data_IF_820507408661
#
_entry.id   IF_820507408661
#
_cell.length_a   1.000
_cell.length_b   1.000
_cell.length_c   1.000
_cell.angle_alpha   90.00
_cell.angle_beta   90.00
_cell.angle_gamma   90.00
#
_symmetry.space_group_name_H-M   'P 1'
#
loop_
_entity.id
_entity.type
_entity.pdbx_description
1 polymer ?
#
# COMPACT_ATOMS: atom_id res chain seq x y z
N UNK A 1 35.21 39.02 51.22
CA UNK A 1 35.18 37.66 52.05
C UNK A 1 36.45 37.83 52.65
N UNK A 2 36.89 37.25 53.90
CA UNK A 2 38.46 37.39 53.97
C UNK A 2 38.93 35.81 53.70
N UNK A 3 40.12 35.82 53.17
CA UNK A 3 40.66 34.24 52.92
C UNK A 3 41.26 33.72 54.37
N UNK A 4 41.42 32.09 53.98
CA UNK A 4 41.74 31.91 55.38
C UNK A 4 42.61 31.93 55.53
N UNK A 5 44.20 32.86 54.52
CA UNK A 5 45.33 33.14 55.24
C UNK A 5 45.05 34.53 55.95
N UNK A 6 44.31 35.32 56.30
CA UNK A 6 43.74 36.70 56.66
C UNK A 6 43.51 36.05 57.68
N UNK A 7 42.43 35.25 58.01
CA UNK A 7 42.29 34.87 58.87
C UNK A 7 43.11 34.38 60.16
N UNK A 8 44.07 33.26 59.33
CA UNK A 8 45.38 33.14 60.50
C UNK A 8 46.40 34.19 61.02
N UNK A 9 46.44 35.24 59.85
CA UNK A 9 47.63 36.48 60.65
C UNK A 9 46.85 37.44 61.47
N UNK A 10 45.44 37.38 61.76
CA UNK A 10 44.40 38.42 62.46
C UNK A 10 44.73 37.54 63.64
N UNK A 11 44.83 35.76 63.85
CA UNK A 11 44.68 35.33 65.13
C UNK A 11 46.16 34.93 65.72
N UNK A 12 47.18 35.12 64.78
CA UNK A 12 48.44 35.43 65.25
C UNK A 12 48.66 36.72 65.75
N UNK A 13 48.18 38.01 64.85
CA UNK A 13 48.24 39.37 65.57
C UNK A 13 47.07 39.16 66.98
N UNK A 14 46.19 38.90 66.96
CA UNK A 14 45.30 38.72 68.44
C UNK A 14 46.42 38.22 69.55
N UNK A 15 46.96 37.06 69.17
CA UNK A 15 47.94 36.25 70.34
C UNK A 15 48.80 36.91 70.58
N UNK A 16 50.00 37.70 69.46
CA UNK A 16 50.68 38.23 70.15
C UNK A 16 50.24 39.63 71.28
N UNK A 17 49.00 40.11 70.81
CA UNK A 17 48.68 41.41 71.43
C UNK A 17 48.39 40.74 72.72
N UNK A 18 47.46 39.73 72.64
CA UNK A 18 47.01 39.66 74.02
C UNK A 18 48.67 38.83 75.06
N UNK A 19 49.63 38.31 74.40
CA UNK A 19 50.56 37.78 75.42
C UNK A 19 51.56 39.04 76.07
N UNK A 20 51.64 40.28 75.08
CA UNK A 20 52.76 41.46 75.41
C UNK A 20 51.55 42.27 76.33
N UNK A 21 50.58 42.44 76.69
CA UNK A 21 49.34 42.81 77.51
C UNK A 21 49.61 42.13 78.86
N UNK A 22 49.77 40.90 79.05
CA UNK A 22 49.60 39.75 79.83
C UNK A 22 51.29 39.96 80.55
N UNK A 23 52.38 40.13 79.82
CA UNK A 23 53.52 40.28 80.45
C UNK A 23 53.83 41.40 81.03
N UNK A 24 53.26 42.64 80.08
CA UNK A 24 53.18 44.00 80.79
C UNK A 24 52.26 44.14 82.38
N UNK A 25 51.14 43.59 82.30
CA UNK A 25 50.37 43.40 83.71
C UNK A 25 50.79 42.45 84.12
N UNK A 26 51.98 41.44 84.56
CA UNK A 26 52.50 40.68 84.91
C UNK A 26 53.96 41.68 85.80
N UNK A 27 54.55 41.81 84.87
CA UNK A 27 55.82 43.28 85.32
C UNK A 27 55.56 44.05 86.39
N UNK A 28 53.96 45.02 85.71
CA UNK A 28 53.61 45.94 87.18
C UNK A 28 53.12 45.44 87.90
N UNK A 29 52.72 44.37 88.45
CA UNK A 29 52.23 43.45 89.57
C UNK A 29 53.37 42.64 90.30
N UNK A 30 54.61 42.68 89.60
CA UNK A 30 55.84 42.62 90.38
C UNK A 30 56.51 43.67 90.92
N UNK A 31 56.13 44.95 89.97
CA UNK A 31 56.93 46.32 90.47
C UNK A 31 56.40 46.72 92.01
N UNK A 32 54.78 46.73 91.36
CA UNK A 32 53.75 46.93 92.57
C UNK A 32 54.23 46.13 94.12
N UNK A 33 54.06 45.06 93.80
CA UNK A 33 54.81 44.53 94.82
C UNK A 33 56.35 44.64 95.53
N UNK A 34 57.14 45.13 94.38
CA UNK A 34 58.38 44.96 95.10
C UNK A 34 58.19 46.73 95.90
N UNK A 35 57.37 47.33 95.49
CA UNK A 35 57.60 49.16 96.13
C UNK A 35 56.47 48.69 97.10
N UNK A 36 55.64 47.69 97.78
CA UNK A 36 55.43 47.19 98.74
C UNK A 36 56.09 46.87 100.03
N UNK A 37 57.04 45.68 99.30
CA UNK A 37 57.66 45.25 100.35
C UNK A 37 59.08 46.34 100.54
N UNK A 38 59.23 47.05 100.01
CA UNK A 38 60.12 48.29 100.19
C UNK A 38 59.69 49.04 101.21
N UNK A 39 58.38 49.92 101.12
CA UNK A 39 57.91 50.33 102.31
C UNK A 39 58.01 49.58 103.44
N UNK A 40 57.07 48.59 103.85
CA UNK A 40 57.15 47.17 104.93
C UNK A 40 58.39 47.38 105.81
N UNK A 41 59.61 46.88 104.62
CA UNK A 41 60.78 46.99 104.57
C UNK A 41 61.08 48.60 105.40
N UNK A 42 61.21 50.07 105.18
CA UNK A 42 61.07 51.05 105.73
C UNK A 42 60.55 51.51 107.00
N UNK A 43 59.43 50.86 106.92
CA UNK A 43 58.43 50.64 108.14
C UNK A 43 59.02 49.98 109.31
N UNK A 44 59.63 48.47 109.23
CA UNK A 44 60.52 48.24 110.39
C UNK A 44 61.57 48.56 110.50
N UNK A 45 61.99 49.35 109.73
CA UNK A 45 63.83 49.92 110.02
C UNK A 45 63.15 51.12 110.88
N UNK A 46 62.04 51.46 110.99
CA UNK A 46 61.65 52.62 112.08
C UNK A 46 60.97 51.95 113.19
N UNK A 47 60.79 51.13 113.55
CA UNK A 47 60.04 50.18 114.42
C UNK A 47 61.25 49.71 115.16
N UNK A 48 62.15 48.84 114.48
CA UNK A 48 63.47 48.55 114.95
C UNK A 48 64.10 49.81 115.66
N UNK A 49 63.98 51.49 115.05
CA UNK A 49 64.58 52.36 115.73
C UNK A 49 64.12 52.53 117.12
N UNK A 50 62.35 52.53 116.97
CA UNK A 50 61.81 52.96 118.06
C UNK A 50 62.20 52.14 119.58
N UNK A 51 62.15 50.71 118.96
CA UNK A 51 62.60 49.55 120.43
C UNK A 51 63.99 49.75 121.03
N UNK A 52 65.14 50.11 120.10
CA UNK A 52 65.99 50.07 120.51
C UNK A 52 66.16 51.32 121.55
N UNK A 53 66.11 52.47 121.28
CA UNK A 53 65.39 53.60 122.16
C UNK A 53 64.87 53.67 123.41
N UNK A 54 63.37 52.69 123.42
CA UNK A 54 62.92 52.35 124.12
C UNK A 54 63.40 51.20 125.37
N UNK A 55 64.14 50.48 124.64
CA UNK A 55 65.38 49.38 125.66
C UNK A 55 66.22 50.88 126.15
N UNK A 56 67.03 51.50 125.60
CA UNK A 56 67.96 52.57 125.82
C UNK A 56 67.15 52.96 127.05
N UNK A 57 65.94 54.00 127.23
CA UNK A 57 65.27 54.60 128.26
C UNK A 57 64.49 53.85 129.13
N UNK A 58 63.80 52.15 129.28
CA UNK A 58 64.10 51.57 130.14
C UNK A 58 65.17 50.88 130.99
N UNK A 59 66.33 50.31 131.08
CA UNK A 59 67.74 50.58 131.27
C UNK A 59 67.91 51.64 132.33
N UNK A 60 67.45 52.74 132.63
CA UNK A 60 67.89 53.43 133.14
C UNK A 60 66.89 54.26 134.18
N UNK A 61 65.58 53.24 134.43
CA UNK A 61 64.24 53.06 135.48
C UNK A 61 64.30 52.67 136.78
N UNK A 62 65.64 52.22 137.16
CA UNK A 62 65.09 51.02 138.29
C UNK A 62 66.59 51.45 139.52
N UNK A 63 66.26 51.95 140.25
CA UNK A 63 67.60 52.29 141.43
C UNK A 63 66.67 52.85 142.95
N UNK A 64 66.22 52.37 144.17
CA UNK A 64 66.29 53.15 145.21
C UNK A 64 65.26 52.51 146.39
N UNK A 65 65.26 52.36 147.45
CA UNK A 65 64.20 51.75 148.24
C UNK A 65 64.32 52.54 150.07
N UNK A 66 63.47 51.85 150.90
CA UNK A 66 63.79 52.05 152.17
C UNK A 66 62.32 53.26 152.86
N UNK A 67 61.78 52.73 153.86
CA UNK A 67 61.61 51.78 155.30
C UNK A 67 61.60 52.88 156.64
N UNK A 68 60.88 52.61 157.56
CA UNK A 68 61.52 53.23 159.17
C UNK A 68 60.45 53.10 160.35
N UNK A 69 60.98 53.10 161.54
CA UNK A 69 60.22 53.27 162.98
C UNK A 69 61.04 54.47 163.79
N UNK A 70 60.80 54.42 165.44
CA UNK A 70 60.33 53.45 166.31
C UNK A 70 59.67 53.90 167.37
N UNK A 71 59.01 53.27 168.50
CA UNK A 71 58.62 53.52 170.20
C UNK A 71 58.99 54.80 170.95
N UNK A 72 58.50 54.41 171.94
CA UNK A 72 59.34 53.99 173.25
C UNK A 72 58.39 54.41 174.80
N UNK A 73 58.18 53.76 175.42
CA UNK A 73 58.99 53.69 177.22
C UNK A 73 57.57 54.53 178.38
N UNK A 74 58.16 53.91 179.34
CA UNK A 74 57.23 53.70 181.08
C UNK A 74 58.05 54.90 181.51
N UNK A 75 58.07 55.62 183.13
CA UNK A 75 57.36 54.62 184.16
C UNK A 75 56.63 55.54 185.39
N UNK A 76 56.00 54.74 186.37
CA UNK A 76 56.05 55.18 187.41
C UNK A 76 54.91 55.81 188.20
N UNK A 77 54.72 55.59 189.98
CA UNK A 77 53.49 55.39 190.84
C UNK A 77 52.81 56.95 191.34
N UNK A 78 51.30 56.50 191.42
CA UNK A 78 50.94 57.51 191.96
C UNK A 78 49.25 56.79 192.37
N UNK A 79 49.11 55.95 192.90
CA UNK A 79 48.39 55.14 192.48
C UNK A 79 46.97 55.17 192.43
N UNK A 80 46.13 55.36 193.16
CA UNK A 80 44.95 55.76 194.14
C UNK A 80 44.30 56.96 192.87
N UNK A 81 44.77 58.92 192.23
CA UNK A 81 44.29 59.39 191.66
C UNK A 81 45.03 59.23 190.50
N UNK A 82 45.96 58.34 190.10
CA UNK A 82 46.05 57.72 188.44
C UNK A 82 45.32 56.99 188.33
N UNK A 83 44.92 55.47 189.06
CA UNK A 83 43.87 54.80 188.57
C UNK A 83 42.43 55.35 187.70
N UNK A 84 41.67 56.31 188.92
CA UNK A 84 40.85 56.51 188.21
C UNK A 84 41.04 57.75 187.19
N UNK A 85 42.11 57.93 186.84
CA UNK A 85 42.57 59.13 185.65
C UNK A 85 42.50 57.74 183.92
N UNK A 86 43.48 56.80 184.47
CA UNK A 86 43.50 55.94 183.69
C UNK A 86 42.49 55.34 183.28
N UNK A 87 41.73 54.89 184.57
CA UNK A 87 40.63 54.33 183.80
C UNK A 87 39.35 55.08 182.88
N UNK A 88 39.54 56.01 182.42
CA UNK A 88 38.78 57.29 181.93
C UNK A 88 39.67 57.29 180.72
N UNK A 89 41.04 57.55 180.78
CA UNK A 89 42.10 57.19 179.96
C UNK A 89 41.65 55.65 178.92
N UNK A 90 41.00 54.68 179.81
CA UNK A 90 41.25 53.32 179.36
C UNK A 90 39.40 53.70 178.75
N UNK A 91 38.83 54.12 179.10
CA UNK A 91 37.37 53.88 178.64
C UNK A 91 37.71 55.15 177.46
N UNK A 92 37.85 56.08 177.19
CA UNK A 92 38.21 56.64 176.04
C UNK A 92 38.89 56.27 175.07
N UNK A 93 40.39 55.50 175.25
CA UNK A 93 40.79 54.53 174.49
C UNK A 93 39.79 53.04 174.05
N UNK A 94 39.07 52.82 174.97
CA UNK A 94 37.91 51.52 174.67
C UNK A 94 36.98 51.93 173.66
N UNK A 95 36.54 53.49 173.40
CA UNK A 95 35.61 54.07 172.52
C UNK A 95 36.23 54.37 171.80
N UNK A 96 37.62 54.94 171.22
CA UNK A 96 38.54 55.57 170.10
C UNK A 96 38.78 53.65 169.18
N UNK A 97 38.65 52.91 170.32
CA UNK A 97 39.30 51.31 169.70
C UNK A 97 37.49 51.00 169.02
N UNK A 98 36.46 51.16 169.67
CA UNK A 98 35.13 51.11 169.58
C UNK A 98 34.42 51.52 167.89
N UNK A 99 35.18 53.13 167.87
CA UNK A 99 35.00 53.89 166.98
C UNK A 99 35.42 53.15 165.49
N UNK A 100 36.89 52.83 165.99
CA UNK A 100 38.08 52.47 164.31
C UNK A 100 37.49 50.98 163.99
N UNK A 101 37.08 50.06 165.16
CA UNK A 101 36.55 48.74 164.72
C UNK A 101 35.12 48.91 163.82
N UNK A 102 34.39 50.10 164.58
CA UNK A 102 32.87 49.96 163.37
C UNK A 102 33.30 50.92 162.31
N UNK A 103 34.54 51.85 162.32
CA UNK A 103 35.26 51.86 161.01
C UNK A 103 36.24 51.00 160.05
N UNK A 104 36.59 50.40 160.75
CA UNK A 104 37.05 49.54 159.91
C UNK A 104 36.38 48.35 159.52
N UNK A 105 34.70 48.22 159.93
CA UNK A 105 33.75 47.23 159.56
C UNK A 105 32.99 48.14 158.42
N UNK A 106 32.93 49.68 158.58
CA UNK A 106 32.62 50.12 157.51
C UNK A 106 33.08 50.26 156.64
N UNK A 107 34.67 50.33 156.55
CA UNK A 107 35.71 50.25 155.53
C UNK A 107 35.97 48.63 154.75
N UNK A 108 35.61 47.68 155.76
CA UNK A 108 35.46 46.22 155.03
C UNK A 108 34.15 46.24 154.11
N UNK A 109 33.12 46.70 154.54
CA UNK A 109 31.76 46.25 153.52
C UNK A 109 31.95 47.06 152.75
N UNK A 110 32.78 48.56 152.77
CA UNK A 110 32.84 48.95 151.48
C UNK A 110 33.49 48.32 150.26
N UNK A 111 34.31 47.73 150.79
CA UNK A 111 35.70 47.25 150.23
C UNK A 111 35.45 46.12 149.49
N UNK A 112 33.96 45.44 150.42
CA UNK A 112 33.43 44.18 149.84
C UNK A 112 32.47 44.58 148.93
N UNK A 113 31.83 45.89 148.88
CA UNK A 113 30.89 46.52 148.25
C UNK A 113 31.30 46.77 146.81
N UNK A 114 32.69 47.45 146.60
CA UNK A 114 33.83 47.53 145.90
C UNK A 114 33.81 46.45 144.67
N UNK A 115 34.37 45.44 145.59
CA UNK A 115 34.77 44.28 145.12
C UNK A 115 33.57 43.01 144.63
N UNK A 116 32.29 43.53 144.69
CA UNK A 116 30.91 42.96 143.79
C UNK A 116 31.01 43.41 142.93
N UNK A 117 30.99 45.14 142.93
CA UNK A 117 30.72 46.04 142.03
C UNK A 117 31.67 45.83 140.71
N UNK A 118 33.25 45.38 141.01
CA UNK A 118 34.08 44.85 140.17
C UNK A 118 34.03 44.03 139.67
N UNK A 119 33.47 42.67 140.17
CA UNK A 119 33.14 41.62 139.42
C UNK A 119 31.84 41.68 138.49
N UNK A 120 30.98 42.36 138.87
CA UNK A 120 30.13 42.47 138.15
C UNK A 120 30.07 43.18 137.01
N UNK A 121 30.96 43.87 137.27
CA UNK A 121 31.41 44.97 136.07
C UNK A 121 32.11 44.33 134.94
N UNK A 122 33.13 43.70 135.43
CA UNK A 122 33.92 42.35 134.71
C UNK A 122 33.29 41.36 133.86
N UNK A 123 32.16 41.05 134.34
CA UNK A 123 31.16 40.39 134.25
C UNK A 123 30.76 40.47 132.73
N UNK A 124 30.04 41.54 133.38
CA UNK A 124 29.35 42.66 132.03
C UNK A 124 30.07 43.01 131.06
N UNK A 125 31.45 43.48 131.17
CA UNK A 125 32.38 43.73 130.23
C UNK A 125 32.99 42.43 128.95
N UNK A 126 32.64 41.14 129.95
CA UNK A 126 32.81 40.00 129.28
C UNK A 126 31.93 39.58 128.58
N UNK A 127 30.82 39.74 129.04
CA UNK A 127 29.38 39.66 127.64
C UNK A 127 29.64 40.61 126.57
N UNK A 128 29.50 41.68 126.74
CA UNK A 128 30.05 42.78 125.60
C UNK A 128 31.07 42.70 124.71
N UNK A 129 32.46 41.86 125.61
CA UNK A 129 33.19 41.10 124.47
C UNK A 129 33.09 40.42 123.50
N UNK A 130 31.96 38.96 124.00
CA UNK A 130 31.76 37.75 123.85
C UNK A 130 30.44 38.43 122.02
N UNK A 131 29.36 39.17 122.89
CA UNK A 131 28.46 39.84 122.05
C UNK A 131 29.15 40.25 120.87
N UNK A 132 30.32 41.09 121.30
CA UNK A 132 31.16 41.99 119.74
C UNK A 132 31.74 41.06 118.75
N UNK A 133 32.53 39.66 119.74
CA UNK A 133 33.06 38.73 118.81
C UNK A 133 32.20 37.88 117.68
N UNK A 134 30.60 37.86 117.97
CA UNK A 134 29.69 37.32 117.38
C UNK A 134 29.30 38.04 116.53
N UNK A 135 29.66 39.79 116.52
CA UNK A 135 29.39 40.73 115.79
C UNK A 135 29.89 40.66 114.54
N UNK A 136 31.11 40.37 115.04
CA UNK A 136 32.42 40.46 113.81
C UNK A 136 32.17 39.22 113.24
N UNK A 137 32.08 37.94 113.50
CA UNK A 137 32.14 37.36 112.86
C UNK A 137 30.70 36.89 112.15
N UNK A 138 29.51 37.50 112.46
CA UNK A 138 28.32 37.47 111.84
C UNK A 138 28.59 38.65 110.76
N UNK A 139 29.42 39.83 110.55
CA UNK A 139 29.57 40.75 109.86
C UNK A 139 30.75 40.07 108.63
N UNK A 140 31.90 39.34 109.28
CA UNK A 140 32.53 38.39 108.19
C UNK A 140 31.89 37.62 107.15
N UNK A 141 30.98 36.99 107.84
CA UNK A 141 30.20 35.87 106.95
C UNK A 141 29.23 36.75 106.25
N UNK A 142 28.32 37.99 106.61
CA UNK A 142 27.70 38.29 105.62
C UNK A 142 28.00 39.21 104.80
N UNK A 143 29.88 39.44 104.78
CA UNK A 143 30.20 40.16 103.67
C UNK A 143 31.40 38.78 102.77
N UNK A 144 31.49 37.84 103.18
CA UNK A 144 31.83 36.93 102.34
C UNK A 144 30.47 36.53 101.19
N UNK A 145 29.05 36.42 102.08
CA UNK A 145 27.74 36.06 101.49
C UNK A 145 27.55 37.03 100.27
N UNK A 146 27.92 38.68 100.74
CA UNK A 146 27.81 39.27 100.18
C UNK A 146 28.54 39.05 98.63
N UNK A 147 29.58 38.85 98.90
CA UNK A 147 30.95 38.73 97.61
C UNK A 147 30.49 37.73 97.04
N UNK A 148 30.05 36.44 97.24
CA UNK A 148 29.83 35.17 96.71
C UNK A 148 28.49 36.03 95.77
N UNK A 149 27.40 36.27 96.13
CA UNK A 149 25.92 36.74 95.36
C UNK A 149 26.77 37.80 94.47
N UNK A 150 27.38 38.70 94.77
CA UNK A 150 28.13 39.71 93.67
C UNK A 150 28.85 38.66 92.37
N UNK A 151 29.68 37.74 92.70
CA UNK A 151 30.21 36.96 91.72
C UNK A 151 29.27 36.18 91.16
N UNK A 152 28.83 35.56 91.50
CA UNK A 152 27.46 34.99 91.08
C UNK A 152 26.18 36.08 90.08
N UNK A 153 26.34 36.95 90.03
CA UNK A 153 25.58 38.04 89.46
C UNK A 153 26.84 38.35 88.49
N UNK A 154 28.01 38.59 88.65
CA UNK A 154 28.44 38.82 87.35
C UNK A 154 28.77 37.77 86.62
N UNK A 155 28.72 37.03 87.05
CA UNK A 155 28.60 35.74 86.51
C UNK A 155 27.54 35.38 85.34
N UNK A 156 26.38 35.56 85.70
CA UNK A 156 25.22 35.45 85.66
C UNK A 156 24.62 36.77 83.92
N UNK A 157 25.16 37.85 84.46
CA UNK A 157 25.24 38.79 83.59
C UNK A 157 26.04 38.90 82.17
N UNK A 158 27.15 37.83 82.33
CA UNK A 158 28.47 37.42 81.33
C UNK A 158 27.44 36.38 80.43
N UNK A 159 27.03 35.48 81.09
CA UNK A 159 26.28 34.44 80.12
C UNK A 159 24.51 35.42 79.68
N UNK A 160 24.45 35.86 80.31
CA UNK A 160 23.17 36.79 79.63
C UNK A 160 23.99 37.74 78.23
N UNK A 161 25.04 38.01 78.25
CA UNK A 161 25.67 39.16 77.53
C UNK A 161 25.95 37.95 75.92
N UNK A 162 26.40 36.89 76.48
CA UNK A 162 26.96 35.62 75.76
C UNK A 162 25.66 35.24 74.38
N UNK A 163 24.66 34.87 75.78
CA UNK A 163 22.99 34.25 74.74
C UNK A 163 22.75 35.50 74.33
N UNK A 164 22.44 36.80 74.73
CA UNK A 164 22.23 38.03 73.84
C UNK A 164 22.96 37.92 72.37
N UNK A 165 24.12 37.48 72.82
CA UNK A 165 24.92 37.87 71.35
C UNK A 165 24.67 36.65 70.22
N UNK A 166 24.57 35.54 70.76
CA UNK A 166 24.34 34.17 70.59
C UNK A 166 23.00 34.44 69.43
N UNK A 167 21.99 34.94 70.03
CA UNK A 167 20.76 34.83 69.46
C UNK A 167 20.29 35.95 68.85
N UNK A 168 21.42 37.16 68.64
CA UNK A 168 21.54 37.80 67.26
C UNK A 168 22.04 37.81 66.16
N UNK A 169 23.22 36.27 66.40
CA UNK A 169 24.18 35.69 65.47
C UNK A 169 23.02 34.93 64.71
N UNK A 170 22.49 34.04 65.46
CA UNK A 170 21.18 33.14 65.15
C UNK A 170 20.12 33.76 63.96
N UNK A 171 19.50 34.71 64.94
CA UNK A 171 18.54 35.93 63.85
C UNK A 171 18.78 36.27 62.78
N UNK A 172 20.54 36.66 62.60
CA UNK A 172 20.77 37.03 61.45
C UNK A 172 21.12 36.18 60.54
N UNK A 173 21.58 34.85 60.86
CA UNK A 173 21.55 33.14 60.01
C UNK A 173 20.13 33.18 59.64
N UNK A 174 19.55 33.18 60.00
CA UNK A 174 17.79 32.74 59.86
C UNK A 174 17.35 33.85 58.95
N UNK A 175 17.90 35.07 59.30
CA UNK A 175 17.52 36.23 57.86
C UNK A 175 17.93 35.79 56.80
N UNK A 176 19.51 35.50 56.09
CA UNK A 176 19.81 35.41 55.16
C UNK A 176 19.48 33.68 54.78
N UNK A 177 19.34 32.83 55.79
CA UNK A 177 18.76 31.70 54.70
C UNK A 177 17.36 31.72 54.67
N UNK A 178 16.38 32.87 55.17
CA UNK A 178 15.01 32.74 54.33
C UNK A 178 15.29 33.85 53.52
N UNK A 179 15.77 34.92 52.66
CA UNK A 179 16.70 35.05 51.93
C UNK A 179 16.69 34.34 50.64
N UNK A 180 17.72 33.51 50.98
CA UNK A 180 17.65 32.37 50.31
C UNK A 180 16.73 31.53 50.06
N UNK A 181 15.97 31.37 50.50
CA UNK A 181 14.94 30.16 50.31
C UNK A 181 13.92 31.11 49.41
N UNK A 182 13.74 32.55 49.43
CA UNK A 182 13.01 33.46 48.77
C UNK A 182 13.44 33.20 47.48
N UNK A 183 14.92 33.68 47.12
CA UNK A 183 15.50 33.28 46.23
C UNK A 183 14.93 32.28 45.33
N UNK A 184 15.45 31.23 45.89
CA UNK A 184 15.02 29.66 45.56
C UNK A 184 13.57 29.44 44.97
N UNK A 185 12.57 30.27 45.54
CA UNK A 185 11.11 30.50 45.53
C UNK A 185 10.88 31.08 44.07
N UNK A 186 11.98 31.90 43.72
CA UNK A 186 11.49 32.94 42.39
C UNK A 186 12.11 31.95 41.54
N UNK A 187 13.78 31.56 41.64
CA UNK A 187 14.04 31.00 40.76
C UNK A 187 13.27 29.48 40.30
N UNK A 188 12.90 29.08 41.14
CA UNK A 188 11.58 27.61 40.86
C UNK A 188 10.13 28.44 40.18
N UNK A 189 9.42 29.71 40.56
CA UNK A 189 8.88 29.88 39.92
C UNK A 189 8.86 30.52 38.17
N UNK A 190 9.94 30.87 37.84
CA UNK A 190 10.68 31.39 36.75
C UNK A 190 11.01 29.74 36.37
N UNK A 191 11.99 29.19 36.59
CA UNK A 191 11.30 27.43 35.84
C UNK A 191 9.80 26.73 35.50
N UNK A 192 9.30 26.94 36.56
CA UNK A 192 7.83 26.34 36.40
C UNK A 192 7.31 27.40 34.99
N UNK A 193 7.15 28.51 35.28
CA UNK A 193 6.84 29.85 33.82
C UNK A 193 7.32 28.94 32.46
N UNK A 194 9.06 28.59 32.21
CA UNK A 194 9.72 28.22 31.16
C UNK A 194 8.70 26.79 30.53
N UNK A 195 8.44 25.96 31.75
CA UNK A 195 8.41 24.43 31.98
C UNK A 195 6.81 24.66 31.36
N UNK A 196 5.97 25.42 31.64
CA UNK A 196 4.70 25.28 30.70
C UNK A 196 4.59 25.96 29.70
N UNK A 197 5.67 27.02 28.87
CA UNK A 197 5.37 27.77 28.00
C UNK A 197 6.42 26.62 26.82
N UNK A 198 7.30 25.45 27.26
CA UNK A 198 7.83 24.64 26.66
C UNK A 198 6.98 23.44 26.11
N UNK A 199 5.81 23.59 27.23
CA UNK A 199 4.77 22.13 27.42
C UNK A 199 3.48 22.63 26.45
N UNK A 200 3.68 24.03 26.21
CA UNK A 200 2.47 24.79 25.03
C UNK A 200 3.25 25.00 23.73
N UNK A 201 4.48 24.74 23.76
CA UNK A 201 5.27 24.63 22.51
C UNK A 201 5.43 23.39 21.67
N UNK A 202 5.56 22.20 22.83
CA UNK A 202 5.64 20.87 22.83
C UNK A 202 4.23 20.45 22.03
N UNK A 203 2.92 20.95 22.66
CA UNK A 203 1.37 20.57 22.12
C UNK A 203 1.45 21.19 21.13
N UNK A 204 1.82 22.49 20.30
CA UNK A 204 1.82 23.35 18.72
C UNK A 204 2.61 22.29 17.69
N UNK A 205 3.80 21.89 18.44
CA UNK A 205 4.33 21.36 17.57
C UNK A 205 4.14 19.92 16.81
N UNK A 206 3.23 19.02 17.84
CA UNK A 206 2.24 18.02 17.72
C UNK A 206 1.03 18.06 16.86
N UNK A 207 0.18 19.44 16.91
CA UNK A 207 -0.86 19.96 16.05
C UNK A 207 0.34 20.36 15.10
N UNK A 208 1.34 20.50 14.56
CA UNK A 208 1.50 20.72 13.23
C UNK A 208 1.58 19.64 12.98
N UNK A 209 2.93 18.66 13.50
CA UNK A 209 2.77 17.43 12.77
C UNK A 209 1.58 16.73 12.50
N UNK A 210 0.70 16.87 12.67
CA UNK A 210 -0.76 15.89 13.00
C UNK A 210 -1.72 16.60 11.42
N UNK A 211 -1.47 17.87 11.39
CA UNK A 211 -1.82 18.53 10.38
C UNK A 211 -1.29 18.58 9.10
N UNK A 212 -0.09 17.97 9.20
CA UNK A 212 0.77 17.95 8.31
C UNK A 212 0.73 16.42 7.47
N UNK A 213 1.26 15.20 7.96
CA UNK A 213 0.04 13.99 8.08
C UNK A 213 -0.83 14.25 7.58
N UNK A 214 -2.27 14.59 7.89
CA UNK A 214 -3.82 14.70 7.36
C UNK A 214 -3.53 15.06 5.53
N UNK A 215 -2.59 16.19 5.50
CA UNK A 215 -2.67 16.99 4.22
C UNK A 215 -1.72 15.96 3.53
N UNK A 216 -0.97 15.33 4.03
CA UNK A 216 -0.07 14.29 3.29
C UNK A 216 -1.38 12.98 2.43
N UNK A 217 -1.44 12.20 3.72
CA UNK A 217 -2.78 11.65 3.52
C UNK A 217 -4.30 11.98 1.91
N UNK A 218 -4.61 13.22 2.75
CA UNK A 218 -5.15 13.80 1.57
C UNK A 218 -4.37 14.15 0.56
N UNK A 219 -3.88 14.59 -0.26
CA UNK A 219 -2.79 14.39 -1.46
C UNK A 219 -2.64 13.22 -1.96
N UNK A 220 -2.25 12.14 -0.77
CA UNK A 220 -2.26 10.73 -1.54
C UNK A 220 -3.15 10.04 -1.84
N UNK A 221 -4.98 10.56 -1.24
CA UNK A 221 -5.98 9.92 -1.48
C UNK A 221 -6.51 10.85 -2.67
N UNK A 222 -6.13 11.84 -3.23
CA UNK A 222 -6.26 12.97 -4.27
C UNK A 222 -5.44 12.59 -5.41
N UNK A 223 -3.92 11.88 -5.28
CA UNK A 223 -3.28 10.95 -6.72
C UNK A 223 -3.53 9.68 -6.67
N UNK A 224 -4.34 8.67 -5.68
CA UNK A 224 -4.89 7.22 -5.84
C UNK A 224 -5.80 7.82 -6.90
N UNK A 225 -6.98 8.69 -6.29
CA UNK A 225 -8.15 8.81 -7.06
C UNK A 225 -7.94 9.09 -8.65
N UNK A 226 -6.95 10.35 -8.73
CA UNK A 226 -6.51 11.08 -10.09
C UNK A 226 -6.06 9.46 -11.03
N UNK A 227 -4.86 8.85 -10.49
CA UNK A 227 -4.37 7.52 -11.05
C UNK A 227 -5.69 6.77 -11.66
N UNK A 228 -6.18 6.36 -10.74
CA UNK A 228 -7.61 5.71 -10.75
C UNK A 228 -8.68 6.42 -12.04
N UNK A 229 -8.72 7.54 -12.42
CA UNK A 229 -9.52 7.65 -13.41
C UNK A 229 -8.69 8.51 -14.34
N UNK A 230 -7.45 8.20 -14.30
CA UNK A 230 -6.29 7.90 -15.92
C UNK A 230 -6.22 6.86 -16.36
N UNK A 231 -6.53 6.18 -15.30
CA UNK A 231 -6.78 4.25 -15.36
C UNK A 231 -8.20 4.26 -16.47
N UNK A 232 -9.30 5.00 -15.68
CA UNK A 232 -10.54 4.18 -16.53
C UNK A 232 -10.14 5.06 -17.60
N UNK A 233 -9.83 6.27 -17.96
CA UNK A 233 -10.33 6.72 -19.35
C UNK A 233 -9.19 6.33 -20.25
N UNK A 234 -8.33 5.89 -20.20
CA UNK A 234 -7.04 5.06 -20.99
C UNK A 234 -7.99 3.65 -21.21
N UNK A 235 -8.44 2.87 -20.32
CA UNK A 235 -9.05 2.00 -20.43
C UNK A 235 -10.25 2.33 -21.73
N UNK A 236 -11.54 3.44 -21.09
CA UNK A 236 -12.04 3.49 -22.07
C UNK A 236 -11.97 3.79 -23.44
N UNK A 237 -11.18 4.76 -23.24
CA UNK A 237 -10.25 4.68 -24.87
C UNK A 237 -9.79 4.14 -25.59
N UNK A 238 -9.29 2.84 -25.04
CA UNK A 238 -8.72 1.69 -25.72
C UNK A 238 -10.09 1.18 -25.87
N UNK A 239 -11.14 0.53 -25.19
CA UNK A 239 -12.08 -0.09 -25.43
C UNK A 239 -12.78 0.17 -26.93
N UNK A 240 -12.98 1.18 -26.79
CA UNK A 240 -13.59 2.70 -27.81
C UNK A 240 -13.05 2.64 -28.90
N UNK A 241 -11.35 1.99 -29.31
CA UNK A 241 -10.05 1.97 -30.73
C UNK A 241 -10.85 0.46 -30.58
N UNK A 242 -10.33 -0.78 -29.84
CA UNK A 242 -11.03 -1.80 -29.78
C UNK A 242 -12.16 -2.29 -30.30
N UNK A 243 -13.22 -1.66 -30.31
CA UNK A 243 -14.31 -1.66 -30.69
C UNK A 243 -14.89 -0.57 -32.36
N UNK A 244 -14.21 0.13 -31.89
CA UNK A 244 -14.12 1.17 -34.00
C UNK A 244 -13.22 0.06 -34.88
N UNK A 245 -11.87 -0.64 -34.52
CA UNK A 245 -11.10 -1.48 -35.06
C UNK A 245 -11.59 -2.44 -35.57
N UNK A 246 -12.27 -3.52 -34.68
CA UNK A 246 -13.45 -4.13 -34.85
C UNK A 246 -14.87 -4.14 -35.75
N UNK A 247 -15.32 -3.24 -35.30
CA UNK A 247 -16.24 -2.81 -36.21
C UNK A 247 -16.25 -2.33 -37.33
N UNK A 248 -14.78 -1.88 -38.02
CA UNK A 248 -14.32 -1.59 -39.06
C UNK A 248 -13.86 -2.84 -39.59
N UNK A 249 -13.58 -3.93 -38.87
CA UNK A 249 -12.97 -4.98 -40.17
C UNK A 249 -14.05 -5.96 -40.23
N UNK A 250 -15.31 -6.30 -39.27
CA UNK A 250 -16.74 -6.79 -39.23
C UNK A 250 -17.41 -5.94 -40.79
N UNK A 251 -17.02 -4.52 -41.02
CA UNK A 251 -17.68 -3.84 -41.88
C UNK A 251 -16.92 -4.51 -43.26
N UNK A 252 -15.17 -4.19 -43.29
CA UNK A 252 -14.64 -5.38 -44.55
C UNK A 252 -14.95 -6.71 -44.56
N UNK A 253 -14.99 -7.46 -43.68
CA UNK A 253 -15.51 -9.06 -43.94
C UNK A 253 -17.02 -9.33 -44.86
N UNK A 254 -17.47 -8.05 -44.33
CA UNK A 254 -19.09 -8.29 -44.73
C UNK A 254 -19.39 -7.13 -46.18
N UNK A 255 -18.17 -6.68 -46.57
CA UNK A 255 -18.35 -6.04 -48.02
C UNK A 255 -17.48 -7.30 -48.97
N UNK A 256 -16.37 -7.93 -48.76
CA UNK A 256 -15.43 -9.10 -49.06
C UNK A 256 -16.50 -9.95 -49.61
N UNK A 257 -17.66 -10.22 -48.11
CA UNK A 257 -18.59 -11.11 -48.36
C UNK A 257 -19.52 -10.79 -49.34
N UNK A 258 -19.68 -9.91 -49.57
CA UNK A 258 -21.01 -9.25 -50.62
C UNK A 258 -20.65 -9.18 -51.85
N UNK A 259 -19.18 -8.84 -51.62
CA UNK A 259 -18.53 -8.99 -53.04
C UNK A 259 -18.36 -10.29 -53.98
N UNK A 260 -17.71 -10.90 -52.93
CA UNK A 260 -18.12 -12.33 -53.26
C UNK A 260 -19.12 -13.27 -53.53
N UNK A 261 -20.27 -13.17 -53.10
CA UNK A 261 -21.66 -13.61 -53.39
C UNK A 261 -21.83 -12.77 -54.52
N UNK A 262 -21.84 -11.90 -55.15
CA UNK A 262 -21.89 -10.98 -55.94
C UNK A 262 -21.17 -11.60 -57.54
N UNK A 263 -19.88 -11.71 -57.65
CA UNK A 263 -19.57 -12.15 -58.16
C UNK A 263 -19.50 -14.10 -58.30
N UNK A 264 -19.81 -14.26 -57.30
CA UNK A 264 -20.30 -15.58 -57.64
C UNK A 264 -21.93 -16.12 -58.36
N UNK A 265 -22.66 -14.84 -58.07
CA UNK A 265 -24.31 -14.74 -58.47
C UNK A 265 -24.25 -14.37 -60.14
N UNK A 266 -22.78 -13.62 -60.64
CA UNK A 266 -22.18 -12.96 -61.81
C UNK A 266 -22.04 -13.94 -62.93
N UNK A 267 -21.31 -14.80 -61.86
CA UNK A 267 -20.63 -16.16 -62.96
C UNK A 267 -21.92 -17.31 -62.76
N UNK A 268 -22.22 -17.08 -62.00
CA UNK A 268 -23.31 -18.49 -62.18
C UNK A 268 -24.42 -18.33 -63.36
N UNK A 269 -25.04 -16.62 -63.43
CA UNK A 269 -25.66 -16.13 -64.63
C UNK A 269 -25.30 -16.33 -65.80
N UNK A 270 -23.91 -16.16 -65.72
CA UNK A 270 -22.68 -16.10 -67.11
C UNK A 270 -22.67 -17.68 -67.29
N UNK A 271 -22.91 -18.08 -66.39
CA UNK A 271 -23.43 -19.65 -66.90
C UNK A 271 -24.87 -20.73 -67.38
N UNK A 272 -25.56 -19.52 -67.08
CA UNK A 272 -27.24 -19.85 -67.11
C UNK A 272 -27.28 -19.35 -68.47
N UNK A 273 -26.78 -18.04 -68.56
CA UNK A 273 -27.11 -17.22 -69.97
C UNK A 273 -25.89 -18.27 -71.12
N UNK A 274 -24.83 -18.88 -70.70
CA UNK A 274 -24.40 -19.84 -71.86
C UNK A 274 -25.07 -21.09 -72.12
N UNK A 275 -25.58 -21.67 -70.97
CA UNK A 275 -26.27 -23.15 -70.90
C UNK A 275 -27.44 -22.78 -72.56
N UNK A 276 -27.90 -20.83 -71.74
CA UNK A 276 -29.32 -20.97 -72.72
C UNK A 276 -29.32 -20.45 -74.07
N UNK A 277 -27.70 -20.21 -74.31
CA UNK A 277 -27.33 -20.34 -75.85
C UNK A 277 -27.11 -21.21 -76.62
N UNK A 278 -26.46 -22.25 -75.69
CA UNK A 278 -25.98 -23.54 -76.34
C UNK A 278 -27.46 -24.40 -76.53
N UNK A 279 -28.42 -24.11 -75.69
CA UNK A 279 -29.81 -24.78 -75.79
C UNK A 279 -30.56 -24.28 -76.32
N UNK A 280 -30.17 -22.82 -77.39
CA UNK A 280 -30.71 -22.19 -78.36
C UNK A 280 -30.52 -22.74 -79.41
N UNK A 281 -28.99 -22.97 -79.70
CA UNK A 281 -28.20 -23.61 -80.84
C UNK A 281 -28.82 -24.90 -80.97
N UNK A 282 -28.62 -25.76 -80.24
CA UNK A 282 -28.94 -27.49 -80.45
C UNK A 282 -30.29 -27.45 -80.59
N UNK A 283 -31.11 -26.34 -80.69
CA UNK A 283 -32.88 -26.57 -80.89
C UNK A 283 -32.91 -26.13 -82.24
N UNK A 284 -32.05 -25.04 -82.78
CA UNK A 284 -31.96 -24.42 -84.42
C UNK A 284 -31.28 -26.31 -85.25
N UNK A 285 -30.43 -26.53 -84.90
CA UNK A 285 -29.70 -27.65 -85.13
C UNK A 285 -30.67 -28.54 -85.35
N UNK A 286 -31.51 -29.12 -84.72
CA UNK A 286 -32.60 -29.99 -84.33
C UNK A 286 -33.90 -29.34 -85.33
N UNK A 287 -33.88 -28.29 -85.30
CA UNK A 287 -34.90 -28.12 -86.17
C UNK A 287 -34.54 -27.86 -88.15
N UNK A 288 -32.98 -28.12 -88.44
CA UNK A 288 -32.35 -28.42 -89.74
C UNK A 288 -32.35 -29.65 -89.68
N UNK A 289 -31.94 -30.57 -89.01
CA UNK A 289 -32.15 -32.11 -88.70
C UNK A 289 -33.72 -32.43 -88.97
N UNK A 290 -34.48 -31.77 -88.79
CA UNK A 290 -36.23 -32.23 -88.54
C UNK A 290 -36.57 -31.85 -90.49
N UNK A 291 -36.24 -30.85 -91.11
CA UNK A 291 -36.25 -30.33 -91.99
C UNK A 291 -35.45 -31.45 -93.12
N UNK A 292 -33.70 -31.17 -92.73
CA UNK A 292 -33.24 -32.71 -93.27
C UNK A 292 -34.06 -33.65 -93.74
N UNK A 293 -34.44 -34.56 -92.77
CA UNK A 293 -35.40 -35.90 -92.41
C UNK A 293 -36.27 -35.31 -93.34
N UNK A 294 -37.21 -34.58 -93.24
CA UNK A 294 -38.28 -34.54 -94.44
C UNK A 294 -37.82 -34.26 -95.79
N UNK A 295 -36.60 -33.66 -96.00
CA UNK A 295 -36.44 -33.07 -97.06
C UNK A 295 -35.76 -34.88 -97.66
N UNK A 296 -35.38 -35.65 -97.04
CA UNK A 296 -34.87 -37.28 -97.15
C UNK A 296 -36.21 -37.77 -97.36
N UNK A 297 -37.04 -38.14 -96.57
CA UNK A 297 -38.56 -38.33 -96.45
C UNK A 297 -39.33 -38.26 -97.89
N UNK A 298 -39.41 -37.05 -98.26
CA UNK A 298 -40.00 -36.64 -99.32
C UNK A 298 -39.19 -37.17 -101.04
N UNK A 299 -37.53 -36.99 -101.16
CA UNK A 299 -36.87 -37.66 -102.00
C UNK A 299 -37.11 -38.85 -102.33
N UNK A 300 -37.03 -40.03 -101.51
CA UNK A 300 -37.52 -40.96 -100.92
C UNK A 300 -39.13 -41.57 -101.81
N UNK A 301 -40.03 -40.88 -101.31
CA UNK A 301 -40.94 -40.79 -102.10
C UNK A 301 -41.20 -40.74 -103.70
N UNK A 302 -40.00 -39.55 -104.08
CA UNK A 302 -40.38 -39.69 -105.48
C UNK A 302 -39.18 -41.21 -106.04
N UNK A 303 -38.32 -41.35 -105.34
CA UNK A 303 -37.51 -42.65 -105.60
C UNK A 303 -38.62 -43.82 -105.44
N UNK A 304 -39.20 -44.13 -105.05
CA UNK A 304 -40.42 -45.24 -104.47
C UNK A 304 -41.51 -45.07 -105.68
N UNK A 305 -41.83 -43.83 -106.23
CA UNK A 305 -42.20 -43.71 -107.69
C UNK A 305 -41.34 -43.78 -108.70
N UNK A 306 -40.46 -43.60 -108.94
CA UNK A 306 -39.78 -43.95 -109.86
C UNK A 306 -39.31 -44.94 -110.17
N UNK A 307 -38.82 -46.14 -109.34
CA UNK A 307 -39.19 -47.47 -109.02
C UNK A 307 -40.22 -48.12 -109.46
N UNK A 308 -41.51 -47.25 -109.04
CA UNK A 308 -42.74 -48.24 -109.71
C UNK A 308 -42.83 -48.25 -111.54
N UNK A 309 -42.45 -47.03 -111.60
CA UNK A 309 -42.39 -46.33 -113.15
C UNK A 309 -41.80 -47.26 -113.89
N UNK A 310 -40.44 -47.76 -114.00
CA UNK A 310 -39.46 -48.61 -114.65
C UNK A 310 -40.07 -50.27 -114.18
N UNK A 311 -40.47 -50.56 -113.03
CA UNK A 311 -41.16 -51.60 -113.17
C UNK A 311 -42.25 -51.96 -114.23
N UNK A 312 -43.32 -50.80 -114.26
CA UNK A 312 -43.97 -51.05 -115.34
C UNK A 312 -43.92 -50.64 -116.78
N UNK A 313 -42.44 -49.93 -116.78
CA UNK A 313 -41.85 -49.47 -118.21
C UNK A 313 -41.19 -51.02 -118.78
N UNK A 314 -40.99 -52.24 -117.49
CA UNK A 314 -40.12 -53.49 -117.68
C UNK A 314 -40.83 -54.11 -118.31
N UNK A 315 -42.15 -54.19 -117.48
CA UNK A 315 -43.41 -54.86 -117.98
C UNK A 315 -44.20 -55.40 -119.31
N UNK A 316 -44.12 -53.71 -120.33
CA UNK A 316 -44.02 -53.29 -121.31
C UNK A 316 -43.34 -53.67 -122.19
N UNK A 317 -42.02 -53.43 -122.11
CA UNK A 317 -41.05 -54.43 -122.81
C UNK A 317 -40.98 -55.33 -122.85
N UNK A 318 -41.35 -56.49 -121.73
CA UNK A 318 -41.18 -58.29 -121.89
C UNK A 318 -42.35 -58.23 -122.75
N UNK A 319 -43.37 -57.54 -122.80
CA UNK A 319 -44.74 -57.80 -123.71
C UNK A 319 -44.41 -57.54 -125.06
N UNK A 320 -43.55 -56.29 -125.12
CA UNK A 320 -43.20 -56.28 -126.83
C UNK A 320 -42.36 -56.88 -127.33
N UNK A 321 -41.33 -57.79 -126.05
CA UNK A 321 -40.44 -58.50 -126.47
C UNK A 321 -40.81 -59.97 -127.42
N UNK A 322 -42.00 -60.16 -126.31
CA UNK A 322 -42.16 -61.57 -126.73
C UNK A 322 -43.59 -61.20 -127.63
N UNK A 323 -43.74 -60.69 -128.26
CA UNK A 323 -44.64 -60.39 -129.58
C UNK A 323 -43.90 -60.28 -130.96
N UNK A 324 -42.65 -59.78 -130.49
CA UNK A 324 -41.24 -59.63 -131.62
C UNK A 324 -40.39 -60.94 -132.15
N UNK A 325 -40.83 -61.77 -131.02
CA UNK A 325 -40.38 -62.95 -130.87
C UNK A 325 -41.03 -64.27 -131.63
N UNK A 326 -42.45 -64.07 -131.17
CA UNK A 326 -43.62 -64.73 -132.23
C UNK A 326 -43.46 -64.75 -133.23
N UNK A 327 -43.29 -62.81 -134.10
CA UNK A 327 -43.38 -62.58 -135.11
C UNK A 327 -42.14 -63.39 -136.39
N UNK A 328 -40.82 -63.13 -135.64
CA UNK A 328 -39.84 -63.92 -136.01
C UNK A 328 -39.90 -65.31 -136.32
N UNK A 329 -40.56 -65.95 -135.12
CA UNK A 329 -40.63 -67.59 -135.91
C UNK A 329 -41.78 -67.79 -136.90
N UNK A 330 -42.85 -67.24 -136.72
CA UNK A 330 -43.72 -66.94 -138.53
C UNK A 330 -43.00 -67.23 -139.27
N UNK A 331 -41.84 -65.49 -139.21
CA UNK A 331 -40.79 -65.54 -140.76
C UNK A 331 -39.83 -66.56 -140.61
N UNK A 332 -39.67 -67.52 -139.84
CA UNK A 332 -38.72 -68.69 -140.20
C UNK A 332 -39.45 -69.74 -140.80
N UNK A 333 -40.48 -69.97 -140.24
CA UNK A 333 -41.45 -70.95 -140.94
C UNK A 333 -42.15 -70.57 -142.40
N UNK A 334 -41.97 -69.37 -142.26
CA UNK A 334 -42.38 -69.01 -144.42
C UNK A 334 -41.16 -69.17 -144.96
N UNK A 335 -39.99 -68.58 -144.37
CA UNK A 335 -38.51 -68.98 -145.11
C UNK A 335 -38.24 -70.65 -145.59
N UNK A 336 -38.35 -71.20 -144.48
CA UNK A 336 -37.87 -73.14 -144.70
C UNK A 336 -38.97 -73.31 -145.99
N UNK A 337 -40.64 -72.80 -145.67
CA UNK A 337 -41.57 -73.34 -147.47
C UNK A 337 -40.88 -72.71 -147.82
N UNK A 338 -40.15 -71.34 -148.16
CA UNK A 338 -39.72 -70.70 -149.58
C UNK A 338 -38.68 -71.22 -149.86
N UNK A 339 -37.71 -72.13 -149.43
CA UNK A 339 -36.27 -72.46 -149.47
C UNK A 339 -37.29 -74.29 -150.05
N UNK A 340 -37.30 -74.88 -149.38
CA UNK A 340 -38.24 -75.88 -149.97
C UNK A 340 -38.34 -76.43 -151.28
N UNK A 341 -39.39 -75.24 -151.42
CA UNK A 341 -39.92 -74.98 -152.93
C UNK A 341 -38.91 -74.92 -153.73
N UNK A 342 -38.07 -73.43 -153.26
CA UNK A 342 -37.17 -73.75 -154.56
C UNK A 342 -35.99 -74.29 -154.61
N UNK A 343 -35.32 -75.03 -153.74
CA UNK A 343 -35.08 -76.94 -154.28
C UNK A 343 -35.24 -77.53 -155.07
N UNK A 344 -36.58 -77.82 -154.64
CA UNK A 344 -37.52 -78.63 -155.71
C UNK A 344 -37.08 -78.43 -157.30
N UNK A 345 -37.63 -76.89 -157.57
CA UNK A 345 -37.67 -76.37 -158.65
C UNK A 345 -36.02 -76.35 -159.37
N UNK A 346 -35.06 -76.32 -158.59
CA UNK A 346 -33.64 -76.45 -159.04
C UNK A 346 -33.50 -77.64 -159.41
N UNK A 347 -33.29 -78.90 -158.46
CA UNK A 347 -33.44 -80.48 -158.83
C UNK A 347 -34.31 -80.52 -159.92
N UNK A 348 -35.85 -79.95 -160.55
CA UNK A 348 -36.33 -80.26 -161.65
C UNK A 348 -35.40 -79.36 -163.10
N UNK A 349 -35.13 -78.58 -162.68
CA UNK A 349 -34.52 -77.68 -163.47
C UNK A 349 -33.19 -78.63 -163.96
N UNK A 350 -32.36 -79.40 -163.43
CA UNK A 350 -30.97 -80.07 -163.79
C UNK A 350 -31.36 -80.98 -164.54
N UNK A 351 -32.45 -81.82 -164.13
CA UNK A 351 -32.95 -82.78 -164.66
C UNK A 351 -33.92 -82.68 -166.18
N UNK A 352 -33.97 -81.17 -166.65
CA UNK A 352 -34.10 -80.87 -167.73
C UNK A 352 -33.06 -80.28 -168.60
N UNK A 353 -32.07 -80.03 -167.59
CA UNK A 353 -30.62 -79.42 -168.81
C UNK A 353 -30.17 -80.79 -169.21
N UNK A 354 -29.86 -81.80 -168.46
CA UNK A 354 -29.42 -83.07 -168.95
C UNK A 354 -29.93 -83.37 -169.89
N UNK A 355 -31.15 -83.37 -170.47
CA UNK A 355 -31.85 -83.96 -171.28
C UNK A 355 -31.72 -83.56 -172.98
N UNK A 356 -31.61 -81.79 -172.38
CA UNK A 356 -31.04 -80.83 -173.34
C UNK A 356 -29.75 -81.30 -173.94
N UNK A 357 -29.07 -81.63 -173.40
CA UNK A 357 -27.29 -82.17 -173.44
C UNK A 357 -27.63 -83.45 -174.49
N UNK A 358 -27.91 -84.15 -173.98
CA UNK A 358 -28.53 -85.42 -174.34
C UNK A 358 -28.96 -85.28 -175.93
N UNK A 359 -30.04 -84.11 -176.12
CA UNK A 359 -30.12 -83.98 -177.47
C UNK A 359 -29.26 -83.50 -178.13
N UNK A 360 -28.82 -82.56 -178.06
CA UNK A 360 -27.00 -81.97 -178.64
C UNK A 360 -26.50 -82.09 -178.79
N UNK A 361 -25.99 -83.25 -178.30
CA UNK A 361 -24.80 -84.67 -178.76
C UNK A 361 -25.24 -85.41 -179.61
N UNK A 362 -26.69 -85.35 -179.40
CA UNK A 362 -27.32 -87.06 -180.85
C UNK A 362 -27.40 -85.72 -182.05
N UNK A 363 -27.41 -84.72 -181.97
CA UNK A 363 -27.70 -83.69 -183.10
C UNK A 363 -26.27 -83.35 -183.71
N UNK A 364 -25.16 -83.05 -182.91
CA UNK A 364 -23.75 -82.97 -183.25
C UNK A 364 -23.08 -84.10 -183.98
N UNK A 365 -23.09 -85.24 -184.01
CA UNK A 365 -23.38 -86.49 -184.33
C UNK A 365 -23.55 -86.94 -185.93
N UNK A 366 -24.83 -85.69 -185.87
CA UNK A 366 -25.11 -85.92 -187.46
C UNK A 366 -24.69 -84.92 -188.19
N UNK A 367 -23.60 -84.06 -187.76
CA UNK A 367 -23.12 -82.89 -188.84
C UNK A 367 -24.03 -81.79 -188.81
N UNK A 368 -25.26 -81.62 -187.44
CA UNK A 368 -26.17 -80.69 -187.58
C UNK A 368 -26.09 -79.64 -186.18
N UNK A 369 -26.24 -78.82 -186.58
CA UNK A 369 -25.92 -77.82 -185.57
C UNK A 369 -27.70 -77.88 -185.12
N UNK A 370 -27.58 -77.19 -184.12
CA UNK A 370 -28.95 -76.90 -183.40
C UNK A 370 -29.70 -76.06 -183.67
N UNK A 371 -28.71 -74.67 -183.97
CA UNK A 371 -29.01 -73.54 -184.22
C UNK A 371 -29.59 -73.67 -185.99
N UNK A 372 -29.41 -74.74 -186.86
CA UNK A 372 -29.74 -74.94 -188.15
C UNK A 372 -31.10 -75.58 -188.10
N UNK A 373 -31.31 -76.55 -186.67
CA UNK A 373 -33.08 -76.75 -187.27
C UNK A 373 -33.56 -75.72 -186.57
N UNK A 374 -33.21 -74.74 -185.74
CA UNK A 374 -34.32 -73.77 -185.00
C UNK A 374 -34.49 -72.13 -186.36
N UNK A 375 -33.70 -72.89 -187.71
CA UNK A 375 -34.09 -71.88 -188.45
C UNK A 375 -35.70 -72.07 -189.64
N UNK A 376 -35.79 -73.14 -189.42
CA UNK A 376 -37.33 -73.42 -190.20
C UNK A 376 -38.40 -74.02 -189.89
N UNK A 377 -39.21 -73.88 -189.74
CA UNK A 377 -41.05 -74.03 -189.03
C UNK A 377 -41.21 -75.08 -187.61
N UNK A 378 -42.76 -74.05 -187.13
CA UNK A 378 -43.16 -74.06 -185.67
C UNK A 378 -42.50 -72.90 -185.05
N UNK A 379 -43.25 -71.84 -184.89
CA UNK A 379 -45.45 -71.83 -185.33
C UNK A 379 -46.26 -72.63 -184.55
N UNK A 380 -47.01 -71.85 -184.03
CA UNK A 380 -47.67 -72.23 -182.46
C UNK A 380 -46.98 -72.14 -181.29
N UNK A 381 -46.88 -71.58 -179.80
CA UNK A 381 -48.88 -71.29 -179.50
C UNK A 381 -49.08 -72.59 -178.56
N UNK A 382 -49.90 -71.95 -177.26
CA UNK A 382 -50.14 -70.88 -176.54
C UNK A 382 -49.80 -70.60 -175.32
N UNK A 383 -50.00 -69.34 -174.74
CA UNK A 383 -51.53 -69.16 -174.10
C UNK A 383 -52.35 -70.02 -173.12
N UNK A 384 -53.02 -68.86 -172.12
CA UNK A 384 -53.91 -69.46 -171.17
C UNK A 384 -53.22 -70.19 -170.24
N UNK A 385 -53.42 -70.25 -169.10
CA UNK A 385 -54.35 -69.34 -167.45
C UNK A 385 -54.08 -69.11 -166.57
N UNK A 386 -54.18 -68.85 -165.32
CA UNK A 386 -56.09 -68.39 -165.15
C UNK A 386 -55.73 -67.10 -163.74
N UNK A 387 -56.10 -65.91 -163.68
CA UNK A 387 -57.43 -66.39 -162.94
C UNK A 387 -57.52 -66.19 -161.03
N UNK A 388 -58.45 -65.26 -160.15
CA UNK A 388 -58.35 -65.13 -159.02
C UNK A 388 -58.05 -63.72 -158.20
N UNK A 389 -58.33 -63.01 -158.12
CA UNK A 389 -60.02 -62.82 -157.93
C UNK A 389 -60.76 -63.89 -157.06
N UNK A 390 -61.22 -63.26 -155.88
CA UNK A 390 -62.30 -63.63 -155.27
C UNK A 390 -61.59 -64.85 -153.99
N UNK A 391 -61.91 -64.97 -153.04
CA UNK A 391 -62.64 -64.84 -151.97
C UNK A 391 -62.38 -65.25 -150.74
N UNK A 392 -63.39 -64.12 -149.53
CA UNK A 392 -63.79 -64.84 -148.21
C UNK A 392 -63.27 -65.58 -147.62
N UNK A 393 -63.41 -65.17 -145.85
CA UNK A 393 -63.28 -66.37 -145.06
C UNK A 393 -62.07 -66.35 -144.24
N UNK A 394 -62.36 -66.48 -143.11
CA UNK A 394 -63.21 -66.43 -142.21
C UNK A 394 -62.96 -65.62 -140.74
N UNK A 395 -64.13 -64.98 -140.14
CA UNK A 395 -64.03 -64.84 -138.65
C UNK A 395 -63.04 -64.26 -138.13
N UNK A 396 -63.87 -62.84 -137.21
CA UNK A 396 -64.97 -62.97 -136.25
C UNK A 396 -65.41 -61.19 -135.78
N UNK A 397 -66.89 -61.20 -135.58
CA UNK A 397 -67.60 -60.06 -134.98
C UNK A 397 -66.59 -59.68 -133.80
N UNK A 398 -66.99 -58.34 -133.09
CA UNK A 398 -68.18 -57.60 -133.27
C UNK A 398 -68.27 -56.51 -132.38
N UNK A 399 -68.86 -55.50 -132.92
CA UNK A 399 -69.83 -54.40 -131.72
C UNK A 399 -68.53 -53.09 -131.45
N UNK A 400 -68.85 -51.86 -131.47
CA UNK A 400 -69.68 -51.22 -131.26
C UNK A 400 -69.95 -51.35 -129.25
N UNK A 401 -70.70 -49.71 -129.17
CA UNK A 401 -71.27 -49.74 -127.71
C UNK A 401 -70.19 -49.01 -126.70
N UNK A 402 -69.81 -47.67 -126.53
CA UNK A 402 -70.86 -46.93 -125.35
C UNK A 402 -71.27 -47.05 -124.00
N UNK A 403 -70.87 -46.11 -123.28
CA UNK A 403 -71.35 -45.40 -122.02
C UNK A 403 -71.52 -46.63 -120.71
N UNK A 404 -72.12 -45.88 -119.86
CA UNK A 404 -72.79 -45.84 -118.20
C UNK A 404 -72.72 -47.25 -117.53
N UNK A 405 -71.64 -46.72 -116.38
CA UNK A 405 -72.17 -46.47 -114.96
C UNK A 405 -72.03 -48.20 -113.91
N UNK A 406 -72.53 -47.27 -112.79
CA UNK A 406 -72.91 -48.42 -111.28
C UNK A 406 -71.69 -49.69 -110.95
N UNK A 407 -71.53 -49.18 -109.35
CA UNK A 407 -71.46 -48.98 -108.10
C UNK A 407 -71.49 -49.94 -107.32
N UNK A 408 -70.19 -50.27 -106.46
CA UNK A 408 -70.25 -50.35 -105.01
C UNK A 408 -69.60 -50.02 -103.97
N UNK A 409 -69.71 -49.18 -102.93
CA UNK A 409 -70.40 -50.15 -101.62
C UNK A 409 -69.55 -51.22 -101.07
N UNK A 410 -69.04 -51.33 -99.99
CA UNK A 410 -69.21 -50.40 -99.01
C UNK A 410 -67.79 -50.04 -97.99
N UNK A 411 -67.38 -49.69 -96.68
CA UNK A 411 -67.95 -49.32 -96.14
C UNK A 411 -67.53 -48.36 -94.49
N UNK A 412 -68.27 -48.00 -94.07
CA UNK A 412 -68.09 -46.38 -93.26
C UNK A 412 -67.18 -46.90 -91.99
N UNK A 413 -66.13 -45.93 -91.53
CA UNK A 413 -66.91 -45.32 -90.19
C UNK A 413 -66.07 -43.85 -89.77
N UNK A 414 -66.40 -43.28 -88.99
CA UNK A 414 -66.22 -41.95 -88.69
C UNK A 414 -66.42 -41.83 -87.40
N UNK A 415 -65.32 -41.16 -86.60
CA UNK A 415 -65.33 -40.29 -85.23
C UNK A 415 -64.46 -39.25 -84.66
N UNK A 416 -63.97 -38.10 -85.28
CA UNK A 416 -63.51 -37.37 -84.13
C UNK A 416 -65.23 -36.68 -83.90
N UNK A 417 -64.96 -36.27 -82.59
CA UNK A 417 -64.96 -35.04 -81.61
C UNK A 417 -63.94 -36.11 -80.17
N UNK A 418 -62.97 -35.28 -79.92
CA UNK A 418 -62.73 -33.57 -79.22
C UNK A 418 -63.95 -33.81 -78.07
N UNK A 419 -63.38 -33.13 -76.88
CA UNK A 419 -63.94 -32.46 -75.47
C UNK A 419 -62.57 -32.53 -74.31
N UNK A 420 -62.37 -31.59 -73.72
CA UNK A 420 -62.02 -31.09 -72.72
C UNK A 420 -63.28 -30.32 -72.13
N UNK A 421 -63.27 -29.89 -71.07
CA UNK A 421 -62.27 -30.00 -69.99
C UNK A 421 -63.34 -30.68 -68.71
N UNK A 422 -62.46 -31.07 -67.57
CA UNK A 422 -62.64 -30.51 -66.07
C UNK A 422 -61.54 -30.60 -64.92
N UNK A 423 -61.43 -29.51 -64.10
CA UNK A 423 -60.59 -29.22 -62.86
C UNK A 423 -61.09 -29.99 -62.11
N UNK A 424 -60.53 -30.61 -61.12
CA UNK A 424 -60.48 -30.28 -59.78
C UNK A 424 -58.72 -30.48 -58.92
N UNK A 425 -59.07 -30.09 -57.83
CA UNK A 425 -57.53 -30.29 -57.11
C UNK A 425 -57.73 -31.50 -55.51
N UNK A 426 -56.94 -32.01 -55.48
CA UNK A 426 -56.54 -32.37 -53.79
C UNK A 426 -55.00 -32.80 -53.74
N UNK A 427 -54.36 -31.68 -52.71
CA UNK A 427 -54.05 -32.36 -51.47
C UNK A 427 -52.33 -32.34 -51.85
N UNK A 428 -51.00 -31.88 -51.90
CA UNK A 428 -50.37 -31.93 -50.53
C UNK A 428 -49.62 -33.43 -49.90
N UNK A 429 -48.89 -33.56 -49.83
CA UNK A 429 -47.67 -34.60 -48.88
C UNK A 429 -46.30 -34.28 -49.67
N UNK A 430 -45.12 -34.26 -49.00
CA UNK A 430 -44.90 -33.69 -47.83
C UNK A 430 -43.36 -33.08 -47.69
#
# INVERSE_FOLDING_TARGET
MATPRMMQDDDVERLVKCRTRSEVEARKAAESTMKRAMKEATELKKELMILRKEKEDNERARTAPVVSKPEAKRPSDDVMKKLSKREKEIEELKQILAEKEAECDTINGNMQSVSQSLQQANHELQSVRDEHAVAVETAKKTLSDLRQTKSSLDELKRKYQKVTKELKEEKQALITENAQLTQRQDELQVAAGQTAQLKKQLAQARERVSSIAHEYEDRLREQETSHKNAIQEITATWQAKVSEVVASRDADVAAASRDATATAEEGQNGLISRLQEELHLEKEENVDLLQTVKSLQDKLKVAQEVVREAELAKKEAQLNAEHAQDMCSRAEEAAEACESQARKCKDETIVMEEKLQLIDNALKLRGISIEFLLKKNATSGGNNNHDGDETSGTATLSSSIKKDTMKASLKKHKQTPEVTPSTETRSRRK
#
